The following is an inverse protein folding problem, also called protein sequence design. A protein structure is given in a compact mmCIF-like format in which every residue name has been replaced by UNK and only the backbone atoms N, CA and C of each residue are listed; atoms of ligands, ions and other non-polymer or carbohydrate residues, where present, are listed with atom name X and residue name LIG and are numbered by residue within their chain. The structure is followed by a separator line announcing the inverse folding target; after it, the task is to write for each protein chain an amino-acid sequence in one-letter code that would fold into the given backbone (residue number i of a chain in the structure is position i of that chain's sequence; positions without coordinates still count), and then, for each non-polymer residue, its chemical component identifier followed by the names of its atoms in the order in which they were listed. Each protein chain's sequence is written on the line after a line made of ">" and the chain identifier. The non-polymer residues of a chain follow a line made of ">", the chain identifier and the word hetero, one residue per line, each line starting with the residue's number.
data_IF_519830798628
#
_entry.id   IF_519830798628
#
_cell.length_a   1.000
_cell.length_b   1.000
_cell.length_c   1.000
_cell.angle_alpha   90.00
_cell.angle_beta   90.00
_cell.angle_gamma   90.00
#
_symmetry.space_group_name_H-M   'P 1'
#
loop_
_entity.id
_entity.type
_entity.pdbx_description
1 polymer ?
#
# COMPACT_ATOMS: atom_id res chain seq x y z
N UNK A 1 -2.16 -9.14 30.89
CA UNK A 1 -3.46 -11.04 31.11
C UNK A 1 -2.41 -11.98 30.88
N UNK A 2 -1.99 -12.55 31.98
CA UNK A 2 -1.19 -13.81 32.32
C UNK A 2 -1.87 -15.15 30.95
N UNK A 3 -0.95 -15.78 30.62
CA UNK A 3 -1.95 -16.91 29.52
C UNK A 3 -2.74 -17.30 30.68
N UNK A 4 -2.60 -18.13 32.17
CA UNK A 4 -3.57 -18.60 32.86
C UNK A 4 -4.69 -18.13 33.07
N UNK A 5 -4.93 -16.95 33.37
CA UNK A 5 -6.11 -16.03 33.20
C UNK A 5 -6.67 -16.20 31.81
N UNK A 6 -5.96 -16.33 30.66
CA UNK A 6 -6.48 -15.95 29.38
C UNK A 6 -7.60 -17.71 29.32
N UNK A 7 -6.77 -18.57 29.50
CA UNK A 7 -7.18 -19.88 29.56
C UNK A 7 -8.75 -20.07 30.51
N UNK A 8 -8.51 -19.53 32.09
CA UNK A 8 -9.52 -19.10 32.88
C UNK A 8 -10.62 -18.76 32.19
N UNK A 9 -10.69 -17.89 31.39
CA UNK A 9 -11.61 -17.02 31.02
C UNK A 9 -12.36 -17.76 30.24
N UNK A 10 -11.72 -18.68 29.14
CA UNK A 10 -12.28 -19.32 28.50
C UNK A 10 -13.50 -20.06 28.78
N UNK A 11 -13.07 -21.15 30.05
CA UNK A 11 -13.28 -22.40 30.49
C UNK A 11 -14.55 -21.80 31.93
N UNK A 12 -14.54 -20.44 31.76
CA UNK A 12 -15.47 -20.12 32.66
C UNK A 12 -17.21 -19.79 31.70
N UNK A 13 -16.62 -19.66 30.70
CA UNK A 13 -17.75 -19.48 29.12
C UNK A 13 -18.30 -20.78 29.02
N UNK A 14 -17.20 -22.02 29.23
CA UNK A 14 -18.60 -23.63 29.11
C UNK A 14 -19.49 -23.66 30.42
N UNK A 15 -19.17 -23.13 31.35
CA UNK A 15 -19.99 -23.57 32.81
C UNK A 15 -21.33 -22.98 32.19
N UNK A 16 -22.39 -23.76 31.75
CA UNK A 16 -23.77 -23.14 31.79
C UNK A 16 -24.77 -24.09 32.66
N UNK A 17 -24.13 -24.89 33.73
CA UNK A 17 -24.83 -25.19 35.02
C UNK A 17 -23.81 -24.88 36.11
N UNK A 18 -23.72 -24.21 36.76
CA UNK A 18 -22.94 -23.73 37.73
C UNK A 18 -23.42 -25.08 38.86
N UNK A 19 -24.55 -25.76 39.08
CA UNK A 19 -24.68 -26.94 40.23
C UNK A 19 -23.13 -28.33 39.97
N UNK A 20 -23.06 -28.32 38.21
CA UNK A 20 -22.33 -29.10 37.60
C UNK A 20 -20.89 -28.70 36.50
N UNK A 21 -20.01 -27.45 37.44
CA UNK A 21 -19.51 -26.85 36.57
C UNK A 21 -18.01 -27.74 35.83
N UNK A 22 -17.71 -28.74 36.44
CA UNK A 22 -16.59 -29.74 35.64
C UNK A 22 -17.05 -30.63 34.35
N UNK A 23 -18.22 -30.69 34.65
CA UNK A 23 -19.30 -31.82 33.77
C UNK A 23 -19.30 -30.86 32.36
N UNK A 24 -19.86 -29.74 32.65
CA UNK A 24 -20.04 -28.53 31.54
C UNK A 24 -18.48 -28.27 30.72
N UNK A 25 -17.90 -27.95 31.47
CA UNK A 25 -16.59 -28.07 30.45
C UNK A 25 -15.86 -29.14 30.04
N UNK A 26 -15.78 -30.20 30.57
CA UNK A 26 -15.44 -31.22 30.00
C UNK A 26 -16.52 -31.59 28.27
N UNK A 27 -17.85 -31.26 28.85
CA UNK A 27 -18.51 -31.23 27.54
C UNK A 27 -18.72 -30.38 26.40
N UNK A 28 -18.21 -29.43 27.07
CA UNK A 28 -17.88 -28.22 25.87
C UNK A 28 -16.76 -28.06 25.28
N UNK A 29 -15.75 -28.89 26.05
CA UNK A 29 -14.35 -28.85 25.39
C UNK A 29 -14.38 -30.26 24.55
N UNK A 30 -15.07 -31.39 24.85
CA UNK A 30 -15.14 -31.82 23.98
C UNK A 30 -15.77 -32.16 22.77
N UNK A 31 -16.80 -31.16 22.69
CA UNK A 31 -17.45 -30.72 21.44
C UNK A 31 -16.79 -29.59 20.21
N UNK A 32 -15.91 -28.77 20.90
CA UNK A 32 -14.62 -27.77 20.58
C UNK A 32 -14.00 -28.97 19.63
N UNK A 33 -12.97 -29.76 20.35
CA UNK A 33 -11.87 -30.74 19.62
C UNK A 33 -12.70 -31.72 18.59
N UNK A 34 -13.93 -32.20 18.79
CA UNK A 34 -14.16 -33.06 17.77
C UNK A 34 -14.57 -32.42 16.44
N UNK A 35 -15.21 -30.42 16.66
CA UNK A 35 -15.37 -30.02 15.63
C UNK A 35 -14.04 -29.39 14.90
N UNK A 36 -13.04 -29.14 15.77
CA UNK A 36 -11.80 -28.50 15.21
C UNK A 36 -11.25 -29.72 14.40
N UNK A 37 -10.77 -30.99 15.33
CA UNK A 37 -10.57 -32.56 14.65
C UNK A 37 -11.62 -32.61 13.13
N UNK A 38 -12.78 -32.55 12.88
CA UNK A 38 -13.71 -32.56 11.80
C UNK A 38 -13.50 -31.42 10.83
N UNK A 39 -13.14 -30.46 11.05
CA UNK A 39 -12.42 -29.38 10.27
C UNK A 39 -11.70 -29.30 9.82
N UNK A 40 -10.40 -30.13 10.38
CA UNK A 40 -9.09 -30.70 9.57
C UNK A 40 -9.31 -31.41 8.89
N UNK A 41 -9.95 -32.76 9.27
CA UNK A 41 -9.90 -33.82 8.43
C UNK A 41 -10.48 -33.32 7.34
N UNK A 42 -11.98 -32.81 7.06
CA UNK A 42 -12.62 -32.49 6.16
C UNK A 42 -12.02 -31.71 5.37
N UNK A 43 -10.93 -30.74 5.59
CA UNK A 43 -10.42 -29.74 4.76
C UNK A 43 -10.49 -29.90 3.43
N UNK A 44 -11.08 -29.32 2.66
CA UNK A 44 -10.89 -29.48 1.09
C UNK A 44 -12.21 -30.54 0.48
N UNK A 45 -12.75 -31.06 1.41
CA UNK A 45 -14.37 -31.48 1.28
C UNK A 45 -15.05 -30.91 0.49
N UNK A 46 -16.22 -30.73 0.00
CA UNK A 46 -17.06 -30.35 -0.30
C UNK A 46 -18.62 -30.65 0.37
N UNK A 47 -19.30 -29.70 1.29
CA UNK A 47 -20.45 -30.13 1.90
C UNK A 47 -21.52 -30.50 1.14
N UNK A 48 -22.16 -31.35 0.88
CA UNK A 48 -22.92 -31.53 -0.20
C UNK A 48 -24.76 -30.84 0.33
N UNK A 49 -24.99 -29.88 -0.54
CA UNK A 49 -26.16 -29.15 -0.06
C UNK A 49 -25.89 -27.74 0.08
N UNK A 50 -25.04 -27.36 0.64
CA UNK A 50 -24.56 -26.24 1.16
C UNK A 50 -23.68 -25.24 -0.14
N UNK A 51 -23.72 -24.64 -0.81
CA UNK A 51 -23.41 -23.55 -1.64
C UNK A 51 -22.10 -23.01 -1.17
N UNK A 52 -20.84 -23.54 -2.05
CA UNK A 52 -19.87 -22.92 -1.88
C UNK A 52 -19.84 -21.41 -1.97
N UNK A 53 -19.96 -20.71 -0.62
CA UNK A 53 -19.49 -19.39 -0.53
C UNK A 53 -17.96 -19.19 -0.72
N UNK A 54 -18.00 -18.21 -2.27
CA UNK A 54 -16.84 -18.16 -2.29
C UNK A 54 -15.84 -17.22 -1.41
N UNK A 55 -16.24 -17.39 -0.28
CA UNK A 55 -15.34 -16.19 0.72
C UNK A 55 -14.34 -17.59 1.68
N UNK A 56 -12.75 -17.51 0.61
CA UNK A 56 -11.77 -17.85 1.21
C UNK A 56 -11.55 -17.31 2.13
N UNK A 57 -10.88 -18.20 3.28
CA UNK A 57 -10.36 -17.35 4.68
C UNK A 57 -10.47 -16.20 4.91
N UNK A 58 -12.05 -16.01 5.69
CA UNK A 58 -11.84 -15.35 6.69
C UNK A 58 -12.48 -15.49 8.20
N UNK A 59 -11.92 -16.99 8.61
CA UNK A 59 -11.75 -17.13 9.89
C UNK A 59 -10.79 -16.70 11.22
N UNK A 60 -10.17 -15.37 10.44
CA UNK A 60 -9.64 -14.45 11.38
C UNK A 60 -10.51 -13.10 11.11
N UNK A 61 -11.50 -12.54 11.72
CA UNK A 61 -12.78 -11.25 11.66
C UNK A 61 -11.63 -10.54 10.54
N UNK A 62 -12.45 -9.47 9.86
CA UNK A 62 -11.65 -8.79 9.01
C UNK A 62 -10.48 -7.80 9.57
N UNK A 63 -9.18 -8.14 9.19
CA UNK A 63 -8.09 -7.09 9.82
C UNK A 63 -8.93 -5.50 8.92
N UNK A 64 -8.52 -5.23 10.03
CA UNK A 64 -9.06 -2.89 9.52
C UNK A 64 -7.91 -3.37 8.39
N UNK A 65 -8.68 -3.36 7.37
CA UNK A 65 -7.69 -3.26 5.83
C UNK A 65 -6.53 -3.36 5.89
N UNK A 66 -5.33 -4.27 5.63
CA UNK A 66 -4.33 -3.32 5.72
C UNK A 66 -4.05 -3.28 4.30
N UNK A 67 -3.63 -1.93 3.90
CA UNK A 67 -3.68 -1.21 2.67
C UNK A 67 -3.06 -2.01 1.72
N UNK A 68 -4.23 -2.54 0.55
CA UNK A 68 -3.48 -3.51 -0.77
C UNK A 68 -2.39 -2.35 -1.34
N UNK A 69 -0.97 -3.46 -1.95
CA UNK A 69 -0.48 -2.79 -2.39
C UNK A 69 -1.04 -2.74 -4.47
N UNK A 70 -1.23 -2.25 -4.98
CA UNK A 70 -1.43 -2.06 -6.28
C UNK A 70 -0.49 -0.94 -6.92
N UNK A 71 -0.45 -1.72 -8.50
CA UNK A 71 0.16 -0.73 -9.22
C UNK A 71 -0.09 0.26 -10.15
N UNK A 72 -0.19 1.35 -9.64
CA UNK A 72 -0.76 2.75 -10.47
C UNK A 72 -0.38 2.45 -12.38
N UNK A 73 -1.65 2.55 -12.77
CA UNK A 73 -1.68 3.06 -14.45
C UNK A 73 -0.33 4.36 -14.38
N UNK A 74 0.38 3.89 -15.70
CA UNK A 74 1.84 5.34 -16.25
C UNK A 74 1.34 6.35 -16.34
N UNK A 75 -0.12 6.55 -16.73
CA UNK A 75 -0.55 8.23 -16.96
C UNK A 75 -1.18 8.70 -15.51
N UNK A 76 -1.48 8.15 -14.56
CA UNK A 76 -2.42 8.44 -13.48
C UNK A 76 -0.92 8.43 -12.59
N UNK A 77 0.03 8.02 -12.39
CA UNK A 77 1.34 7.64 -12.02
C UNK A 77 2.30 9.32 -12.38
N UNK A 78 2.40 9.47 -13.65
CA UNK A 78 3.54 10.63 -13.93
C UNK A 78 1.94 11.81 -14.09
N UNK A 79 0.96 11.89 -14.00
CA UNK A 79 0.14 12.93 -13.37
C UNK A 79 0.36 13.26 -12.20
N UNK A 80 0.28 12.51 -11.40
CA UNK A 80 0.43 12.47 -9.70
C UNK A 80 2.27 13.14 -9.01
N UNK A 81 2.90 12.28 -9.99
CA UNK A 81 3.99 12.57 -10.00
C UNK A 81 4.44 14.34 -10.80
N UNK A 82 4.25 15.06 -11.24
CA UNK A 82 3.74 16.32 -12.04
C UNK A 82 3.25 17.13 -11.05
N UNK A 83 1.91 16.84 -10.39
CA UNK A 83 1.47 17.59 -9.67
C UNK A 83 2.17 17.60 -8.08
N UNK A 84 2.85 16.75 -7.84
CA UNK A 84 3.72 16.90 -6.76
C UNK A 84 5.19 17.71 -7.23
N UNK A 85 5.56 18.05 -8.43
CA UNK A 85 6.79 18.48 -8.66
C UNK A 85 6.66 19.89 -9.05
N UNK A 86 5.06 20.05 -9.51
CA UNK A 86 5.05 21.84 -9.32
C UNK A 86 4.50 22.39 -8.10
N UNK A 87 3.48 21.74 -7.32
CA UNK A 87 3.21 22.73 -6.13
C UNK A 87 4.94 22.43 -5.31
N UNK A 88 5.77 21.80 -5.48
CA UNK A 88 7.19 22.00 -4.52
C UNK A 88 7.86 23.31 -4.85
N UNK A 89 7.87 23.88 -3.51
CA UNK A 89 8.84 25.13 -3.86
C UNK A 89 9.87 25.18 -4.14
N UNK A 90 11.03 23.99 -4.21
CA UNK A 90 12.13 23.56 -4.32
C UNK A 90 12.84 23.36 -5.28
N UNK A 91 11.41 22.86 -6.09
CA UNK A 91 11.45 22.32 -7.38
C UNK A 91 11.39 23.71 -8.27
N UNK A 92 10.67 24.65 -7.86
CA UNK A 92 10.01 25.43 -8.97
C UNK A 92 11.51 26.02 -9.56
N UNK A 93 12.78 26.75 -8.94
CA UNK A 93 14.00 26.87 -10.04
C UNK A 93 14.04 26.63 -10.96
N UNK A 94 14.35 25.20 -10.69
CA UNK A 94 14.34 24.24 -11.40
C UNK A 94 13.34 24.07 -12.85
N UNK A 95 11.83 24.18 -12.55
CA UNK A 95 11.10 24.03 -13.53
C UNK A 95 11.11 25.67 -14.61
N UNK A 96 11.98 26.72 -14.01
CA UNK A 96 12.23 27.81 -14.60
C UNK A 96 13.20 27.36 -15.85
N UNK A 97 14.21 27.24 -15.33
CA UNK A 97 15.30 26.74 -15.83
C UNK A 97 14.95 25.78 -16.74
N UNK A 98 14.47 24.67 -16.43
CA UNK A 98 14.56 23.65 -17.73
C UNK A 98 13.49 24.32 -19.03
N UNK A 99 12.80 25.38 -18.36
CA UNK A 99 11.64 25.66 -19.45
C UNK A 99 12.26 26.34 -20.22
N UNK A 100 12.89 27.61 -19.50
CA UNK A 100 14.63 28.36 -20.46
C UNK A 100 15.40 27.30 -21.44
N UNK A 101 15.85 26.46 -20.75
CA UNK A 101 16.16 25.29 -21.43
C UNK A 101 16.06 24.77 -22.58
N UNK A 102 14.58 24.35 -22.43
CA UNK A 102 13.72 24.18 -23.82
C UNK A 102 13.23 25.18 -24.98
N UNK A 103 12.76 26.36 -24.45
CA UNK A 103 12.89 27.77 -25.24
C UNK A 103 13.87 27.85 -26.10
N UNK A 104 15.63 27.57 -25.64
CA UNK A 104 16.54 27.81 -25.91
C UNK A 104 17.06 26.38 -27.16
N UNK A 105 16.51 25.30 -26.81
CA UNK A 105 17.15 24.17 -27.58
C UNK A 105 15.97 24.34 -29.11
N UNK A 106 14.74 24.24 -28.39
CA UNK A 106 13.48 24.60 -29.52
C UNK A 106 13.03 25.72 -30.35
N UNK A 107 13.49 26.94 -30.49
CA UNK A 107 13.24 27.89 -30.91
C UNK A 107 12.07 28.17 -31.41
N UNK A 108 11.72 27.28 -32.27
CA UNK A 108 9.79 27.04 -33.58
C UNK A 108 9.40 26.31 -32.82
N UNK A 109 9.77 25.62 -32.12
CA UNK A 109 8.59 24.25 -31.25
C UNK A 109 7.71 24.93 -30.06
N UNK A 110 9.16 25.87 -29.02
CA UNK A 110 8.57 26.59 -27.78
C UNK A 110 7.81 27.90 -27.93
N UNK A 111 7.38 28.00 -29.51
CA UNK A 111 6.36 28.98 -29.78
C UNK A 111 4.60 28.38 -29.10
N UNK A 112 4.63 27.01 -29.49
CA UNK A 112 3.44 26.42 -29.08
C UNK A 112 3.74 25.78 -27.57
N UNK A 113 2.75 26.85 -27.11
CA UNK A 113 2.70 26.55 -25.50
C UNK A 113 2.16 24.78 -25.24
N UNK A 114 1.27 24.69 -26.10
CA UNK A 114 1.30 22.74 -25.27
C UNK A 114 2.22 22.05 -25.98
N UNK A 115 3.13 22.37 -26.63
CA UNK A 115 4.16 20.84 -26.88
C UNK A 115 5.16 21.83 -25.90
N UNK A 116 5.32 22.75 -25.55
CA UNK A 116 6.27 22.97 -24.35
C UNK A 116 5.90 22.10 -22.99
N UNK A 117 4.26 22.33 -23.16
CA UNK A 117 4.10 21.68 -21.44
C UNK A 117 4.35 20.25 -21.81
N UNK A 118 3.86 19.74 -22.77
CA UNK A 118 3.81 18.29 -23.35
C UNK A 118 5.31 17.61 -23.10
N UNK A 119 6.30 18.48 -23.44
CA UNK A 119 8.14 18.37 -23.73
C UNK A 119 8.23 18.69 -22.21
N UNK A 120 8.03 19.59 -21.27
CA UNK A 120 8.28 19.30 -20.25
C UNK A 120 8.09 18.48 -19.01
N UNK A 121 7.13 18.27 -19.39
CA UNK A 121 6.54 17.24 -18.71
C UNK A 121 6.65 15.59 -19.22
N UNK A 122 7.37 15.21 -20.23
CA UNK A 122 8.06 14.06 -20.63
C UNK A 122 9.65 13.95 -19.98
N UNK A 123 10.03 14.70 -20.09
CA UNK A 123 11.55 15.38 -20.06
C UNK A 123 12.43 15.61 -18.73
N UNK A 124 11.27 16.24 -18.30
CA UNK A 124 11.94 17.40 -16.84
C UNK A 124 12.20 16.25 -15.42
N UNK A 125 11.86 14.95 -15.65
CA UNK A 125 12.02 14.24 -14.21
C UNK A 125 13.67 13.53 -14.71
N UNK A 126 13.96 13.35 -15.92
CA UNK A 126 15.15 12.71 -16.61
C UNK A 126 16.06 14.15 -16.35
N UNK A 127 15.72 15.07 -16.84
CA UNK A 127 16.79 16.25 -16.88
C UNK A 127 17.01 16.45 -15.64
N UNK A 128 16.44 16.77 -14.57
CA UNK A 128 16.52 17.13 -13.14
C UNK A 128 16.97 15.99 -12.26
N UNK A 129 16.91 14.73 -12.83
CA UNK A 129 18.04 13.79 -11.97
C UNK A 129 19.56 14.05 -12.60
N UNK A 130 19.34 14.47 -13.99
CA UNK A 130 20.81 14.43 -14.83
C UNK A 130 21.59 15.82 -14.31
N UNK A 131 20.61 16.73 -13.54
CA UNK A 131 21.27 18.15 -13.34
C UNK A 131 21.73 17.88 -11.74
N UNK A 132 20.82 17.26 -11.05
CA UNK A 132 21.50 16.77 -9.32
C UNK A 132 22.28 15.84 -9.41
N UNK A 133 22.58 14.99 -10.30
CA UNK A 133 23.81 14.09 -9.92
C UNK A 133 25.03 15.06 -10.73
N UNK A 134 25.10 15.89 -11.20
CA UNK A 134 26.29 16.81 -11.85
C UNK A 134 26.65 17.56 -10.94
N UNK A 135 25.35 17.76 -9.64
CA UNK A 135 25.48 18.87 -8.75
C UNK A 135 26.33 18.19 -7.60
N UNK A 136 26.18 17.22 -7.35
CA UNK A 136 26.60 15.73 -6.02
C UNK A 136 28.04 15.95 -7.09
N UNK A 137 28.59 15.62 -8.09
CA UNK A 137 29.74 15.47 -8.38
C UNK A 137 30.57 16.64 -8.68
N UNK A 138 29.70 18.01 -8.72
CA UNK A 138 30.74 19.04 -8.49
C UNK A 138 30.59 19.50 -6.53
N UNK A 139 30.19 18.65 -6.16
CA UNK A 139 30.56 18.87 -4.42
C UNK A 139 29.23 20.24 -4.09
N UNK A 140 28.49 20.15 -4.45
CA UNK A 140 27.17 21.38 -4.41
C UNK A 140 26.62 20.21 -3.23
N UNK A 141 26.69 20.76 -1.79
CA UNK A 141 25.82 20.78 -0.92
C UNK A 141 23.76 20.38 -1.19
N UNK A 142 23.36 19.28 -2.13
CA UNK A 142 21.81 19.58 -2.15
C UNK A 142 20.76 19.09 -1.09
N UNK A 143 19.81 19.02 -0.81
CA UNK A 143 18.96 18.91 -0.05
C UNK A 143 18.42 17.30 -0.36
N UNK A 144 18.12 16.47 0.77
CA UNK A 144 17.93 15.27 0.57
C UNK A 144 17.00 14.99 -0.32
N UNK A 145 15.68 15.69 0.15
CA UNK A 145 14.10 16.40 -0.37
C UNK A 145 14.34 16.02 -1.55
N UNK A 146 15.53 17.21 -2.37
CA UNK A 146 15.23 17.20 -3.78
C UNK A 146 16.06 16.39 -4.44
N UNK A 147 16.98 15.66 -3.90
CA UNK A 147 17.43 14.19 -4.22
C UNK A 147 16.36 12.99 -4.83
N UNK A 148 15.57 12.67 -3.53
CA UNK A 148 14.21 11.94 -3.69
C UNK A 148 13.35 12.68 -4.60
N UNK A 149 13.14 13.54 -4.92
CA UNK A 149 12.15 14.08 -5.66
C UNK A 149 12.47 14.12 -7.22
N UNK A 150 13.90 13.72 -7.61
CA UNK A 150 14.40 13.55 -9.03
C UNK A 150 14.59 11.86 -8.88
N UNK A 151 14.58 11.21 -7.97
CA UNK A 151 14.23 9.73 -8.20
C UNK A 151 12.85 9.18 -8.46
N UNK A 152 12.27 8.41 -9.81
CA UNK A 152 11.38 8.21 -9.66
C UNK A 152 10.70 7.30 -8.24
N UNK A 153 9.28 8.01 -8.62
CA UNK A 153 8.62 7.59 -7.09
C UNK A 153 8.15 6.03 -7.88
N UNK A 154 8.51 4.97 -6.90
CA UNK A 154 7.65 3.54 -6.73
C UNK A 154 6.41 3.20 -7.73
N UNK A 155 6.33 2.86 -8.51
CA UNK A 155 4.74 2.83 -9.22
C UNK A 155 3.50 1.41 -8.49
N UNK A 156 4.49 1.20 -7.34
CA UNK A 156 3.49 0.12 -6.34
C UNK A 156 2.98 1.45 -5.18
N UNK A 157 1.73 1.22 -4.80
CA UNK A 157 1.16 2.00 -3.95
C UNK A 157 0.17 1.61 -3.44
N UNK A 158 0.42 1.76 -2.09
CA UNK A 158 -0.99 1.51 -0.99
C UNK A 158 -2.12 2.02 -1.07
N UNK A 159 -3.38 1.33 -1.44
CA UNK A 159 -4.73 1.67 -1.54
C UNK A 159 -5.49 1.12 -0.06
N UNK A 160 -6.26 1.60 0.36
CA UNK A 160 -6.80 0.88 1.40
C UNK A 160 -8.45 1.29 0.98
N UNK A 161 -9.26 0.09 1.14
CA UNK A 161 -10.67 0.22 0.68
C UNK A 161 -10.84 1.00 1.31
N UNK A 162 -11.89 2.06 1.40
CA UNK A 162 -13.12 3.14 1.78
C UNK A 162 -14.33 2.37 1.62
#
# INVERSE_FOLDING_TARGET
>A
MYPFERYMKVLKGYVRNHNRPEGCIAECYLAEEAVEFCTEYLSGTHAIGIPKSNNYDNKFGRPITGGRSTNIDHKSWLQAHHYVLENTTIVQPYIEEHMNWLKSQYPRQSKRQIWLQEEHMRCFTYWLKGKIEEAIHNGQDIPNTLRWLAHDLTHQVVKYPG
#
